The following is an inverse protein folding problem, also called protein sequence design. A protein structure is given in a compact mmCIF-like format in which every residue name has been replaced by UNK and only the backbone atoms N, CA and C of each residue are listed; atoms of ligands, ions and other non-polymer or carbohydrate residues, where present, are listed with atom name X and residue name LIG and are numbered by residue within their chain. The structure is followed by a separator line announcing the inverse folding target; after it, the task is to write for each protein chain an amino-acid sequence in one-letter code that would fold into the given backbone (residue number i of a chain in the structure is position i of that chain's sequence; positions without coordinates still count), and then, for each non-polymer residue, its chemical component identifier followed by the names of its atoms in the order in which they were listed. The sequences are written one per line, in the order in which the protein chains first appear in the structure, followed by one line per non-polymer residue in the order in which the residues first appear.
data_IF_523444341383
#
_entry.id   IF_523444341383
#
_cell.length_a   1.000
_cell.length_b   1.000
_cell.length_c   1.000
_cell.angle_alpha   90.00
_cell.angle_beta   90.00
_cell.angle_gamma   90.00
#
_symmetry.space_group_name_H-M   'P 1'
#
loop_
_entity.id
_entity.type
_entity.pdbx_description
1 polymer ?
#
# COMPACT_ATOMS: atom_id res chain seq x y z
N UNK A 1 -2.05 17.33 -16.51
CA UNK A 1 -1.07 16.21 -17.26
C UNK A 1 -1.06 14.64 -16.31
N UNK A 2 -1.83 13.84 -16.75
CA UNK A 2 -1.47 12.55 -15.65
C UNK A 2 -0.68 11.74 -16.49
N UNK A 3 0.56 11.44 -15.82
CA UNK A 3 2.27 10.81 -15.41
C UNK A 3 1.64 9.79 -14.61
N UNK A 4 1.08 8.82 -14.95
CA UNK A 4 1.66 7.60 -15.41
C UNK A 4 1.68 7.26 -16.38
N UNK A 5 2.52 7.51 -17.02
CA UNK A 5 3.64 6.81 -18.13
C UNK A 5 4.64 5.79 -17.59
N UNK A 6 4.52 4.61 -17.91
CA UNK A 6 5.20 4.00 -17.86
C UNK A 6 6.90 3.92 -17.32
N UNK A 7 6.95 4.28 -16.71
CA UNK A 7 8.46 4.83 -16.53
C UNK A 7 9.21 3.93 -16.19
N UNK A 8 8.48 2.58 -16.15
CA UNK A 8 9.93 1.11 -16.50
C UNK A 8 10.66 1.54 -17.42
N UNK A 9 9.48 1.75 -19.02
CA UNK A 9 9.91 1.91 -20.26
C UNK A 9 10.89 2.84 -20.27
N UNK A 10 11.11 3.64 -19.71
CA UNK A 10 11.84 4.65 -19.93
C UNK A 10 13.55 4.47 -19.78
N UNK A 11 13.81 5.10 -21.01
CA UNK A 11 15.33 4.78 -21.18
C UNK A 11 16.49 5.68 -20.54
N UNK A 12 17.51 5.83 -19.76
CA UNK A 12 18.78 6.70 -19.75
C UNK A 12 19.33 6.82 -21.02
N UNK A 13 19.01 8.65 -21.39
CA UNK A 13 19.66 9.02 -22.69
C UNK A 13 20.98 9.27 -22.46
N UNK A 14 22.15 9.52 -22.96
CA UNK A 14 23.35 9.80 -22.93
C UNK A 14 24.18 11.19 -22.29
N UNK A 15 23.48 12.02 -22.79
CA UNK A 15 23.01 13.44 -22.42
C UNK A 15 22.18 13.83 -21.03
N UNK A 16 21.66 12.77 -20.37
CA UNK A 16 20.60 13.10 -19.52
C UNK A 16 21.41 12.85 -18.06
N UNK A 17 20.90 13.91 -16.83
CA UNK A 17 21.69 13.55 -15.87
C UNK A 17 21.43 12.07 -15.16
N UNK A 18 22.65 12.18 -14.30
CA UNK A 18 22.67 11.00 -13.81
C UNK A 18 21.51 10.27 -12.45
N UNK A 19 20.85 9.18 -13.37
CA UNK A 19 19.50 8.33 -12.63
C UNK A 19 19.58 7.44 -11.39
N UNK A 20 19.48 7.30 -10.57
CA UNK A 20 19.05 6.37 -9.62
C UNK A 20 17.80 5.94 -9.89
N UNK A 21 17.77 4.63 -9.11
CA UNK A 21 16.56 4.06 -8.91
C UNK A 21 16.36 3.69 -7.87
N UNK A 22 15.62 3.60 -7.00
CA UNK A 22 15.19 2.76 -5.41
C UNK A 22 14.07 2.04 -5.64
N UNK A 23 14.60 0.74 -5.62
CA UNK A 23 13.79 -0.39 -5.63
C UNK A 23 13.13 -0.72 -3.87
N UNK A 24 11.45 -0.44 -3.10
CA UNK A 24 11.16 -0.55 -2.28
C UNK A 24 10.31 -2.27 -2.17
N UNK A 25 11.57 -2.98 -2.04
CA UNK A 25 10.99 -4.63 -2.49
C UNK A 25 9.95 -4.85 -1.05
N UNK A 26 8.79 -5.27 -1.27
CA UNK A 26 8.03 -5.37 -0.02
C UNK A 26 7.39 -6.92 0.22
N UNK A 27 7.34 -8.02 1.12
CA UNK A 27 6.91 -8.66 1.10
C UNK A 27 4.81 -8.35 1.17
N UNK A 28 3.79 -9.75 1.41
CA UNK A 28 2.49 -10.11 1.56
C UNK A 28 2.48 -9.32 2.33
N UNK A 29 2.92 -8.97 3.29
CA UNK A 29 2.51 -8.01 4.63
C UNK A 29 2.79 -6.68 4.44
N UNK A 30 3.30 -6.37 3.62
CA UNK A 30 3.47 -4.64 3.10
C UNK A 30 4.49 -3.94 3.54
N UNK A 31 5.41 -5.14 4.79
CA UNK A 31 6.67 -4.51 5.07
C UNK A 31 8.10 -4.56 3.85
N UNK A 32 8.21 -3.46 4.12
CA UNK A 32 9.64 -3.05 3.13
C UNK A 32 11.13 -4.25 3.91
N UNK A 33 12.15 -4.52 2.46
CA UNK A 33 13.22 -5.24 3.08
C UNK A 33 14.58 -3.51 2.86
N UNK A 34 14.87 -3.92 3.62
CA UNK A 34 15.98 -3.43 4.09
C UNK A 34 17.11 -3.87 4.58
N UNK A 35 18.53 -3.21 3.72
CA UNK A 35 20.00 -4.19 4.13
C UNK A 35 21.17 -3.18 4.06
N UNK A 36 21.58 -3.74 5.24
CA UNK A 36 22.53 -3.22 6.49
C UNK A 36 23.52 -2.98 5.25
N UNK A 37 24.58 -1.96 5.61
CA UNK A 37 25.96 -1.53 5.03
C UNK A 37 26.81 -2.21 6.29
N UNK A 38 27.95 -2.89 5.33
CA UNK A 38 28.82 -3.63 6.89
C UNK A 38 30.06 -2.11 7.18
N UNK A 39 30.27 -2.97 8.24
CA UNK A 39 31.38 -1.64 9.28
C UNK A 39 32.29 -1.11 8.27
N UNK A 40 33.12 -1.31 7.27
CA UNK A 40 33.68 -1.28 6.46
C UNK A 40 33.30 0.20 5.31
N UNK A 41 32.12 -0.09 5.23
CA UNK A 41 31.43 1.15 3.98
C UNK A 41 31.39 2.31 4.63
N UNK A 42 31.10 3.21 3.44
CA UNK A 42 30.86 4.52 3.95
C UNK A 42 29.41 4.72 4.02
N UNK A 43 29.65 5.08 5.35
CA UNK A 43 27.77 5.18 6.47
C UNK A 43 27.84 3.43 6.86
N UNK A 44 28.64 3.39 7.82
CA UNK A 44 28.33 1.66 8.52
C UNK A 44 27.58 1.63 9.00
N UNK A 45 26.47 0.21 9.55
CA UNK A 45 25.90 0.08 10.10
C UNK A 45 24.45 0.44 9.63
N UNK A 46 24.45 1.75 8.32
CA UNK A 46 23.24 1.67 8.07
C UNK A 46 22.26 1.05 7.43
N UNK A 47 20.63 1.52 7.43
CA UNK A 47 19.96 0.41 6.69
C UNK A 47 19.72 1.44 5.19
N UNK A 48 19.31 0.74 4.09
CA UNK A 48 18.98 0.48 3.01
C UNK A 48 18.04 0.12 2.17
N UNK A 49 17.27 0.75 1.24
CA UNK A 49 16.56 -0.30 0.27
C UNK A 49 17.14 -0.77 -0.75
N UNK A 50 16.99 -1.47 -1.84
CA UNK A 50 17.80 -1.68 -3.04
C UNK A 50 17.78 -0.87 -3.91
N UNK A 51 18.83 -0.56 -4.16
CA UNK A 51 19.71 0.93 -4.90
C UNK A 51 20.53 0.48 -5.95
N UNK A 52 20.08 0.68 -7.38
CA UNK A 52 20.79 1.04 -8.09
C UNK A 52 20.94 2.39 -9.31
N UNK A 53 22.30 2.84 -9.79
CA UNK A 53 22.51 3.19 -10.60
C UNK A 53 21.97 3.38 -12.54
N UNK A 54 21.03 3.83 -13.13
CA UNK A 54 20.65 3.62 -14.50
C UNK A 54 21.63 3.50 -14.96
N UNK A 55 21.63 1.88 -16.05
CA UNK A 55 23.18 2.45 -17.10
C UNK A 55 22.77 3.44 -18.35
N UNK A 56 23.35 3.99 -18.91
CA UNK A 56 23.12 4.75 -20.32
C UNK A 56 22.40 3.62 -21.41
N UNK A 57 21.46 3.99 -22.17
CA UNK A 57 20.93 3.20 -22.41
C UNK A 57 20.43 1.96 -22.19
N UNK A 58 20.04 1.56 -20.65
CA UNK A 58 19.13 0.69 -20.27
C UNK A 58 17.91 1.42 -19.47
N UNK A 59 17.01 0.71 -19.76
CA UNK A 59 15.71 1.32 -19.09
C UNK A 59 15.43 1.02 -17.46
N UNK A 60 14.69 1.60 -17.00
CA UNK A 60 14.62 1.47 -15.71
C UNK A 60 13.94 0.58 -15.10
N UNK A 61 13.61 -0.43 -15.80
CA UNK A 61 12.73 -1.50 -15.38
C UNK A 61 13.35 -2.82 -15.62
N UNK A 62 14.51 -2.84 -16.44
CA UNK A 62 15.40 -3.88 -16.63
C UNK A 62 16.48 -3.42 -15.34
N UNK A 63 16.71 -2.24 -14.95
CA UNK A 63 18.06 -1.83 -14.04
C UNK A 63 17.32 -2.53 -12.60
N UNK A 64 15.75 -2.24 -12.20
CA UNK A 64 15.09 -2.76 -11.24
C UNK A 64 15.22 -4.43 -11.03
N UNK A 65 14.78 -4.94 -12.19
CA UNK A 65 14.62 -6.13 -12.02
C UNK A 65 15.77 -7.13 -12.13
N UNK A 66 17.45 -6.40 -12.51
CA UNK A 66 18.50 -6.91 -12.23
C UNK A 66 18.91 -6.38 -10.61
N UNK A 67 19.06 -5.21 -10.07
CA UNK A 67 19.14 -5.05 -9.21
C UNK A 67 18.85 -5.54 -7.97
N UNK A 68 17.55 -6.13 -8.01
CA UNK A 68 16.48 -6.79 -6.88
C UNK A 68 17.16 -8.52 -7.71
N UNK A 69 17.33 -9.08 -8.39
CA UNK A 69 17.84 -10.42 -8.62
C UNK A 69 19.29 -10.39 -8.27
N UNK A 70 20.27 -9.44 -8.46
CA UNK A 70 21.62 -9.11 -7.88
C UNK A 70 21.48 -9.33 -6.26
N UNK A 71 20.63 -8.64 -5.78
CA UNK A 71 20.77 -7.91 -4.63
C UNK A 71 19.91 -8.99 -3.71
N UNK A 72 19.37 -10.12 -4.01
CA UNK A 72 18.29 -11.23 -2.94
C UNK A 72 17.53 -12.32 -3.41
N UNK A 73 18.27 -12.30 -4.78
CA UNK A 73 18.28 -13.48 -5.68
C UNK A 73 16.72 -13.58 -6.09
N UNK A 74 15.86 -12.70 -5.89
CA UNK A 74 14.40 -12.79 -6.40
C UNK A 74 14.08 -12.05 -7.53
N UNK A 75 12.88 -12.57 -8.06
CA UNK A 75 12.34 -12.43 -9.52
C UNK A 75 11.23 -11.46 -9.01
N UNK A 76 11.43 -10.18 -9.79
CA UNK A 76 10.34 -9.20 -9.73
C UNK A 76 9.18 -9.48 -10.34
N UNK A 77 7.80 -9.56 -9.60
CA UNK A 77 7.06 -9.68 -10.52
C UNK A 77 6.36 -8.66 -10.58
N UNK A 78 6.07 -7.38 -9.94
CA UNK A 78 5.44 -6.12 -10.31
C UNK A 78 6.02 -5.04 -9.71
N UNK A 79 6.26 -3.81 -10.38
CA UNK A 79 6.24 -2.62 -10.35
C UNK A 79 5.92 -1.42 -10.63
N UNK A 80 5.19 -0.58 -9.46
CA UNK A 80 4.62 0.70 -9.03
C UNK A 80 5.72 2.06 -8.61
N UNK A 81 5.70 2.62 -9.52
CA UNK A 81 5.73 4.20 -9.67
C UNK A 81 5.68 4.69 -8.15
N UNK A 82 6.52 4.98 -6.92
CA UNK A 82 6.19 5.93 -5.65
C UNK A 82 5.99 7.47 -6.46
N UNK A 83 5.18 8.12 -6.12
CA UNK A 83 5.21 9.14 -6.69
C UNK A 83 5.63 9.94 -5.55
N UNK A 84 6.95 10.53 -5.38
CA UNK A 84 7.77 11.12 -3.75
C UNK A 84 7.85 12.49 -4.78
N UNK A 85 8.05 13.38 -3.48
CA UNK A 85 8.00 14.92 -3.74
C UNK A 85 9.51 14.90 -4.10
N UNK A 86 10.78 15.95 -4.55
CA UNK A 86 11.68 16.14 -5.12
C UNK A 86 12.45 15.24 -4.36
N UNK A 87 13.08 14.75 -4.54
CA UNK A 87 14.08 14.22 -3.45
C UNK A 87 15.39 14.79 -3.39
N UNK A 88 15.94 15.58 -2.23
CA UNK A 88 16.51 16.83 -1.77
C UNK A 88 17.49 16.95 -2.77
N UNK A 89 17.72 18.78 -2.88
CA UNK A 89 19.35 18.51 -2.98
C UNK A 89 20.45 18.39 -2.77
N UNK A 90 21.12 18.15 -3.61
CA UNK A 90 22.44 17.39 -2.95
C UNK A 90 23.55 18.05 -2.28
N UNK A 91 23.89 17.96 -0.81
CA UNK A 91 24.97 18.57 -0.01
C UNK A 91 26.37 18.42 -0.43
N UNK A 92 26.90 20.06 -1.00
CA UNK A 92 28.25 20.15 -1.20
C UNK A 92 28.14 20.58 -3.03
N UNK A 93 27.57 21.06 -3.57
CA UNK A 93 27.73 21.69 -5.12
C UNK A 93 27.85 20.20 -6.24
N UNK A 94 27.28 18.94 -5.98
CA UNK A 94 27.53 17.77 -6.57
C UNK A 94 26.12 17.62 -7.66
N UNK A 95 26.57 17.09 -9.12
CA UNK A 95 25.11 17.73 -9.86
C UNK A 95 23.94 16.50 -9.21
N UNK A 96 22.56 17.16 -9.39
CA UNK A 96 21.41 16.80 -8.97
C UNK A 96 21.05 15.51 -9.67
N UNK A 97 21.83 14.46 -8.88
CA UNK A 97 21.20 13.16 -9.56
C UNK A 97 20.01 12.61 -8.75
N UNK A 98 19.04 12.36 -9.88
CA UNK A 98 17.59 11.85 -9.92
C UNK A 98 17.42 10.90 -9.21
N UNK A 99 16.49 10.79 -8.54
CA UNK A 99 16.33 9.39 -7.80
C UNK A 99 14.91 9.47 -7.81
N UNK A 100 14.61 7.98 -8.48
CA UNK A 100 13.01 7.85 -8.35
C UNK A 100 12.92 6.54 -7.39
N UNK A 101 11.74 6.22 -6.34
CA UNK A 101 11.64 5.36 -6.21
C UNK A 101 10.02 4.41 -6.74
N UNK A 102 10.21 3.40 -6.62
CA UNK A 102 9.26 2.38 -6.96
C UNK A 102 9.07 0.82 -5.71
N UNK A 103 7.71 0.89 -6.16
CA UNK A 103 7.31 -0.20 -5.30
C UNK A 103 7.60 -1.32 -5.74
N UNK A 104 8.20 -2.63 -5.15
CA UNK A 104 8.59 -3.79 -6.29
C UNK A 104 7.82 -4.96 -5.01
N UNK A 105 6.93 -5.60 -5.83
CA UNK A 105 6.51 -6.98 -5.30
C UNK A 105 7.72 -8.09 -6.12
N UNK A 106 8.41 -9.34 -5.16
CA UNK A 106 9.08 -9.64 -5.97
C UNK A 106 8.70 -11.22 -5.24
N UNK A 107 9.02 -12.11 -5.73
CA UNK A 107 8.82 -13.64 -5.38
C UNK A 107 10.40 -14.40 -5.66
N UNK A 108 10.44 -15.30 -4.75
CA UNK A 108 11.86 -16.10 -4.35
C UNK A 108 11.70 -16.92 -6.00
N UNK A 109 13.29 -17.24 -6.23
CA UNK A 109 13.55 -18.52 -6.63
C UNK A 109 13.05 -20.12 -6.16
N UNK A 110 11.73 -20.45 -7.45
CA UNK A 110 10.75 -21.21 -6.87
C UNK A 110 12.08 -22.33 -6.05
N UNK A 111 11.89 -22.83 -4.85
CA UNK A 111 12.15 -23.75 -3.88
C UNK A 111 12.04 -25.49 -4.44
N UNK A 112 12.69 -26.40 -4.69
CA UNK A 112 12.42 -27.30 -4.90
C UNK A 112 11.53 -27.76 -4.14
N UNK A 113 10.33 -28.67 -4.61
CA UNK A 113 9.11 -29.04 -3.70
C UNK A 113 9.91 -29.58 -1.85
N UNK A 114 9.61 -29.18 -0.95
CA UNK A 114 9.99 -29.56 0.23
C UNK A 114 9.06 -30.80 0.51
N UNK A 115 9.37 -31.65 1.52
CA UNK A 115 9.18 -33.12 1.60
C UNK A 115 7.71 -32.80 2.56
N UNK A 116 6.58 -33.34 1.94
CA UNK A 116 5.18 -33.24 3.10
C UNK A 116 5.30 -32.79 4.17
N UNK A 117 4.68 -31.68 4.85
CA UNK A 117 4.44 -31.21 5.82
C UNK A 117 3.50 -32.33 6.90
N UNK A 118 4.04 -32.56 8.12
CA UNK A 118 3.56 -32.78 9.27
C UNK A 118 1.76 -32.48 9.47
N UNK A 119 0.92 -33.30 9.71
CA UNK A 119 -0.42 -32.88 9.90
C UNK A 119 -0.33 -31.77 11.50
N UNK A 120 -0.68 -31.06 11.63
CA UNK A 120 -1.57 -30.13 12.60
C UNK A 120 -0.61 -29.38 13.35
N UNK A 121 -0.53 -28.24 12.60
CA UNK A 121 -0.86 -26.78 13.24
C UNK A 121 -1.60 -25.67 12.69
N UNK A 122 -2.76 -24.68 12.35
CA UNK A 122 -2.94 -24.24 11.44
C UNK A 122 -1.97 -23.27 10.96
N UNK A 123 -2.18 -22.53 9.39
CA UNK A 123 -1.30 -21.94 8.74
C UNK A 123 -0.45 -20.82 9.42
N UNK A 124 1.05 -21.34 9.84
CA UNK A 124 1.59 -20.11 10.92
C UNK A 124 2.19 -19.79 9.07
N UNK A 125 2.22 -18.47 8.42
CA UNK A 125 2.56 -18.05 7.38
C UNK A 125 3.86 -18.32 7.23
N UNK A 126 4.20 -19.05 5.96
CA UNK A 126 5.25 -19.18 5.66
C UNK A 126 6.90 -17.83 5.96
N UNK A 127 7.39 -18.06 6.66
CA UNK A 127 8.04 -16.79 6.60
C UNK A 127 8.87 -16.34 5.22
N UNK A 128 8.72 -15.27 5.19
CA UNK A 128 9.60 -15.36 3.50
C UNK A 128 11.43 -15.14 3.93
N UNK A 129 11.64 -16.02 3.23
CA UNK A 129 13.13 -16.56 3.49
C UNK A 129 13.73 -15.70 3.42
N UNK A 130 15.20 -15.58 3.82
CA UNK A 130 16.01 -14.35 3.49
C UNK A 130 16.13 -14.13 2.29
N UNK A 131 16.74 -13.11 1.67
CA UNK A 131 17.37 -12.77 0.50
C UNK A 131 18.77 -13.33 0.66
N UNK A 132 19.31 -13.57 -0.53
CA UNK A 132 20.82 -14.24 -0.79
C UNK A 132 21.68 -12.93 -0.75
N UNK A 133 22.25 -12.49 0.39
CA UNK A 133 23.66 -11.29 0.45
C UNK A 133 24.70 -11.61 0.12
N UNK A 134 24.98 -12.98 -0.94
CA UNK A 134 26.43 -13.24 -0.82
C UNK A 134 26.76 -12.73 -2.55
N UNK A 135 28.36 -11.88 -2.11
CA UNK A 135 28.24 -11.38 -3.42
C UNK A 135 27.93 -9.97 -3.12
N UNK A 136 27.20 -9.64 -2.49
CA UNK A 136 26.79 -7.49 -2.11
C UNK A 136 27.45 -7.08 -0.99
N UNK A 137 27.25 -5.26 -1.40
CA UNK A 137 27.36 -5.16 -0.88
C UNK A 137 27.04 -5.18 1.08
N UNK A 138 26.00 -5.83 1.16
CA UNK A 138 25.54 -5.64 2.26
C UNK A 138 26.08 -7.34 3.19
N UNK A 139 25.56 -6.93 4.46
CA UNK A 139 25.82 -8.12 5.69
C UNK A 139 25.00 -8.34 6.70
N UNK A 140 23.60 -7.71 6.37
CA UNK A 140 22.44 -8.34 6.61
C UNK A 140 21.16 -7.66 6.05
N UNK A 141 19.97 -7.81 6.81
CA UNK A 141 18.53 -7.61 6.26
C UNK A 141 17.92 -7.45 7.48
N UNK A 142 16.86 -6.46 7.10
CA UNK A 142 15.70 -6.87 7.92
C UNK A 142 14.09 -6.17 7.35
N UNK A 143 12.79 -6.78 7.80
CA UNK A 143 11.86 -5.50 7.00
C UNK A 143 11.34 -4.65 7.89
N UNK A 144 10.94 -3.36 7.45
CA UNK A 144 9.93 -2.56 7.98
C UNK A 144 9.00 -2.31 7.41
N UNK A 145 7.78 -2.36 8.85
CA UNK A 145 6.59 -2.61 8.80
C UNK A 145 5.84 -1.28 8.53
N UNK A 146 4.26 -1.56 9.21
CA UNK A 146 3.38 -0.50 9.68
C UNK A 146 3.85 0.24 10.35
N UNK A 147 4.33 -0.18 11.66
CA UNK A 147 4.80 0.11 13.07
C UNK A 147 6.42 0.75 13.23
N UNK A 148 6.84 1.09 12.09
CA UNK A 148 8.42 0.66 12.26
C UNK A 148 9.00 2.43 11.73
N UNK A 149 8.02 3.32 12.08
CA UNK A 149 8.53 4.95 11.66
C UNK A 149 9.41 5.01 12.87
N UNK A 150 9.16 4.80 13.89
CA UNK A 150 10.03 5.67 15.07
C UNK A 150 11.18 5.31 14.61
N UNK A 151 11.81 3.84 14.47
CA UNK A 151 13.27 3.69 14.56
C UNK A 151 14.12 4.23 13.45
N UNK A 152 12.83 4.36 11.93
CA UNK A 152 13.68 4.49 10.67
C UNK A 152 13.99 5.76 10.51
N UNK A 153 13.43 6.92 11.53
CA UNK A 153 13.55 8.01 11.79
C UNK A 153 14.89 8.96 12.62
N UNK A 154 15.33 7.71 13.22
CA UNK A 154 16.50 7.83 13.79
C UNK A 154 17.77 8.20 13.11
N UNK A 155 18.23 8.88 13.34
CA UNK A 155 19.55 9.22 12.16
C UNK A 155 20.90 8.86 12.16
N UNK A 156 20.75 7.35 13.35
CA UNK A 156 21.85 6.66 13.25
C UNK A 156 21.63 5.50 12.47
N UNK A 157 19.89 5.15 11.64
CA UNK A 157 19.96 3.71 11.10
C UNK A 157 19.64 4.46 10.01
N UNK A 158 19.25 4.82 9.09
CA UNK A 158 19.04 5.03 7.41
C UNK A 158 20.30 6.57 7.23
N UNK A 159 20.92 6.53 6.10
CA UNK A 159 21.91 6.89 5.80
C UNK A 159 21.27 8.04 5.34
N UNK A 160 20.26 8.32 4.90
CA UNK A 160 19.28 9.29 4.24
C UNK A 160 18.21 9.18 5.14
N UNK A 161 17.65 11.10 5.63
CA UNK A 161 16.31 11.15 6.61
C UNK A 161 14.98 11.26 5.28
N UNK A 162 15.77 11.49 3.78
CA UNK A 162 14.63 11.36 2.76
C UNK A 162 14.03 9.93 2.14
N UNK A 163 15.22 9.01 2.42
CA UNK A 163 14.63 7.74 2.07
C UNK A 163 14.13 6.94 3.84
N UNK A 164 13.94 7.07 4.92
CA UNK A 164 12.86 7.09 5.77
C UNK A 164 11.84 7.38 5.73
N UNK A 165 11.46 8.78 5.19
CA UNK A 165 9.90 9.35 4.48
C UNK A 165 9.26 8.22 3.43
N UNK A 166 10.75 7.86 2.71
CA UNK A 166 10.01 6.79 1.09
C UNK A 166 9.63 5.67 2.00
N UNK A 167 10.62 5.22 2.86
CA UNK A 167 10.14 3.68 3.41
C UNK A 167 8.98 3.71 3.97
N UNK A 168 8.76 4.48 5.35
CA UNK A 168 7.20 4.24 5.82
C UNK A 168 6.31 5.04 5.13
N UNK A 169 6.23 5.83 3.84
CA UNK A 169 5.51 5.80 2.77
C UNK A 169 5.04 4.21 1.88
N UNK A 170 5.76 4.23 1.84
CA UNK A 170 5.26 2.76 0.78
C UNK A 170 5.09 1.51 1.52
N UNK A 171 5.65 1.37 2.91
CA UNK A 171 5.70 0.33 4.09
C UNK A 171 3.37 1.00 4.61
N UNK A 172 3.17 1.79 4.05
CA UNK A 172 1.74 2.63 4.30
C UNK A 172 0.92 2.83 3.16
N UNK A 173 1.51 2.34 2.21
CA UNK A 173 0.75 2.40 0.60
C UNK A 173 0.00 0.90 0.39
N UNK A 174 -1.21 0.68 -0.01
CA UNK A 174 -1.36 -0.28 -0.12
C UNK A 174 -1.89 -0.46 -1.99
N UNK A 175 -1.84 -1.64 -2.02
CA UNK A 175 -1.92 -1.67 -3.75
C UNK A 175 -3.32 -2.93 -3.54
N UNK A 176 -4.34 -2.26 -4.34
CA UNK A 176 -5.25 -3.43 -4.66
C UNK A 176 -5.55 -3.78 -6.16
N UNK A 177 -6.60 -4.00 -6.57
CA UNK A 177 -6.67 -4.76 -7.95
C UNK A 177 -6.94 -3.69 -8.81
N UNK A 178 -7.37 -2.13 -8.81
CA UNK A 178 -7.21 -0.92 -9.26
C UNK A 178 -6.70 0.13 -8.74
N UNK A 179 -6.64 0.30 -7.11
CA UNK A 179 -5.76 1.39 -6.72
C UNK A 179 -4.69 1.44 -5.63
N UNK A 180 -4.42 2.78 -6.03
CA UNK A 180 -3.21 2.89 -5.29
C UNK A 180 -3.27 3.79 -4.05
N UNK A 181 -3.42 2.76 -3.05
CA UNK A 181 -3.95 4.05 -1.70
C UNK A 181 -2.58 4.47 -0.83
N UNK A 182 -2.87 5.74 -1.21
CA UNK A 182 -1.48 6.62 -0.41
C UNK A 182 -1.75 6.84 0.91
N UNK A 183 -1.00 6.59 1.68
CA UNK A 183 -0.94 7.72 3.14
C UNK A 183 -1.18 9.26 2.89
N UNK A 184 -1.95 9.91 3.18
CA UNK A 184 -2.43 11.19 3.20
C UNK A 184 -1.26 12.15 3.94
N UNK A 185 -0.84 12.96 2.83
CA UNK A 185 0.54 13.90 3.34
C UNK A 185 0.57 15.46 2.44
N UNK A 186 0.95 16.23 2.81
CA UNK A 186 1.28 17.78 1.95
C UNK A 186 0.94 17.71 0.79
N UNK A 187 1.62 16.59 -0.06
CA UNK A 187 1.47 16.62 -1.39
C UNK A 187 0.18 16.46 -2.21
N UNK A 188 -0.68 16.02 -0.97
CA UNK A 188 -2.27 15.81 -1.84
C UNK A 188 -3.32 16.88 -1.59
N UNK A 189 -2.55 17.81 -0.98
CA UNK A 189 -3.60 19.17 -0.54
C UNK A 189 -4.26 19.32 -1.91
N UNK A 190 -3.90 19.30 -3.04
CA UNK A 190 -4.75 19.67 -4.15
C UNK A 190 -5.61 18.95 -4.69
N UNK A 191 -5.08 17.48 -5.17
CA UNK A 191 -6.49 16.69 -5.26
C UNK A 191 -7.48 16.89 -3.79
N UNK A 192 -7.31 16.37 -2.66
CA UNK A 192 -7.67 16.66 -1.68
C UNK A 192 -9.10 17.88 -1.91
N UNK A 193 -8.79 19.29 -2.02
CA UNK A 193 -9.18 19.77 -2.47
C UNK A 193 -9.80 20.33 -3.69
N UNK A 194 -9.32 19.57 -4.74
CA UNK A 194 -10.68 19.31 -6.13
C UNK A 194 -11.37 17.91 -5.85
N UNK A 195 -11.62 17.29 -4.75
CA UNK A 195 -12.03 16.50 -4.25
C UNK A 195 -13.97 17.08 -3.87
N UNK A 196 -13.21 17.84 -2.64
CA UNK A 196 -14.26 17.88 -1.42
C UNK A 196 -15.09 19.65 -1.55
N UNK A 197 -14.34 20.02 -2.82
CA UNK A 197 -14.69 21.43 -3.24
C UNK A 197 -15.81 21.39 -4.31
N UNK A 198 -16.23 20.21 -4.65
CA UNK A 198 -17.33 19.30 -5.60
C UNK A 198 -18.97 19.72 -4.66
N UNK A 199 -19.84 20.29 -4.73
CA UNK A 199 -20.92 20.57 -4.65
C UNK A 199 -21.44 18.92 -4.33
N UNK A 200 -21.48 17.76 -5.60
CA UNK A 200 -22.04 16.46 -5.02
C UNK A 200 -21.70 16.25 -3.62
N UNK A 201 -20.12 16.38 -3.44
CA UNK A 201 -19.18 15.32 -2.58
C UNK A 201 -19.65 16.29 -1.13
N UNK A 202 -19.53 17.53 -1.26
CA UNK A 202 -19.84 18.80 -0.54
C UNK A 202 -20.82 18.66 0.84
N UNK A 203 -21.71 18.03 -0.09
CA UNK A 203 -23.50 18.33 0.13
C UNK A 203 -23.78 17.12 1.38
N UNK A 204 -23.05 15.99 1.01
CA UNK A 204 -22.68 14.90 2.42
C UNK A 204 -21.32 15.14 3.31
N UNK A 205 -20.72 15.69 3.37
CA UNK A 205 -19.72 16.07 4.23
C UNK A 205 -19.65 17.34 5.24
N UNK A 206 -20.59 17.94 5.13
CA UNK A 206 -21.02 19.21 5.88
C UNK A 206 -20.34 20.41 5.65
N UNK A 207 -20.17 20.36 3.64
CA UNK A 207 -19.97 21.61 3.12
C UNK A 207 -19.01 21.27 2.73
N UNK A 208 -18.58 22.54 1.13
CA UNK A 208 -17.19 22.81 0.59
C UNK A 208 -16.08 22.74 1.30
N UNK A 209 -15.67 22.02 1.12
CA UNK A 209 -13.66 22.45 1.99
C UNK A 209 -12.96 23.80 1.01
N UNK A 210 -12.67 24.99 1.61
CA UNK A 210 -11.76 26.02 0.85
C UNK A 210 -10.67 25.39 1.14
N UNK A 211 -9.76 26.07 0.25
CA UNK A 211 -8.61 25.84 0.25
C UNK A 211 -7.52 25.72 1.73
N UNK A 212 -7.94 26.93 3.06
CA UNK A 212 -7.89 26.84 4.11
C UNK A 212 -8.01 25.77 4.71
N UNK A 213 -9.52 25.30 4.24
CA UNK A 213 -9.69 23.86 5.67
C UNK A 213 -8.98 22.76 4.86
N UNK A 214 -8.90 22.46 3.46
CA UNK A 214 -8.28 21.80 2.98
C UNK A 214 -6.86 21.55 3.85
N UNK A 215 -5.97 22.70 3.90
CA UNK A 215 -4.62 22.47 4.66
C UNK A 215 -4.33 22.00 5.52
N UNK A 216 -5.50 22.41 6.31
CA UNK A 216 -5.75 21.82 8.02
C UNK A 216 -6.07 20.70 8.40
N UNK A 217 -7.37 20.07 6.97
CA UNK A 217 -7.53 19.01 6.79
C UNK A 217 -6.58 17.92 6.70
N UNK A 218 -5.51 17.93 6.02
CA UNK A 218 -4.39 17.46 5.44
C UNK A 218 -3.63 17.36 6.96
N UNK A 219 -2.88 18.24 7.64
CA UNK A 219 -2.34 18.27 8.77
C UNK A 219 -2.97 17.30 10.07
N UNK A 220 -4.27 17.57 9.93
CA UNK A 220 -4.85 16.45 10.70
C UNK A 220 -4.74 15.00 10.46
N UNK A 221 -5.26 14.76 9.02
CA UNK A 221 -5.48 13.83 8.50
C UNK A 221 -4.01 12.47 8.58
N UNK A 222 -2.80 13.67 7.97
CA UNK A 222 -1.24 13.00 8.50
C UNK A 222 -0.88 12.85 9.64
N UNK A 223 -1.50 13.74 10.64
CA UNK A 223 -1.31 13.98 11.83
C UNK A 223 -2.23 12.52 12.66
N UNK A 224 -2.84 11.98 12.37
CA UNK A 224 -3.34 10.94 12.45
C UNK A 224 -2.58 9.54 12.03
N UNK A 225 -1.77 9.43 10.98
CA UNK A 225 -0.86 8.81 10.41
C UNK A 225 0.38 8.32 11.44
N UNK A 226 0.64 9.38 12.21
CA UNK A 226 1.81 9.57 12.46
C UNK A 226 1.72 9.25 13.78
N UNK A 227 0.36 9.32 14.46
CA UNK A 227 0.03 8.83 15.96
C UNK A 227 -0.30 7.31 16.35
N UNK A 228 -1.37 7.03 14.90
CA UNK A 228 -1.77 5.86 15.47
C UNK A 228 -0.93 4.77 14.37
N UNK A 229 -0.23 5.34 13.52
CA UNK A 229 0.48 4.33 12.42
C UNK A 229 -0.58 3.87 10.92
N UNK A 230 -1.77 4.35 11.18
CA UNK A 230 -3.13 3.80 10.20
C UNK A 230 -3.46 4.87 10.05
N UNK A 231 -4.05 5.44 8.86
CA UNK A 231 -5.31 6.24 8.75
C UNK A 231 -6.31 6.32 7.63
N UNK A 232 -6.89 7.65 6.89
CA UNK A 232 -7.06 7.79 5.73
C UNK A 232 -5.91 7.56 4.38
N UNK A 233 -5.92 6.84 3.14
CA UNK A 233 -5.15 6.97 2.42
C UNK A 233 -6.24 8.08 1.18
N UNK A 234 -6.07 8.45 0.34
CA UNK A 234 -5.85 9.07 -0.99
C UNK A 234 -5.71 7.29 -2.46
N UNK A 235 -7.19 7.74 -2.87
CA UNK A 235 -7.16 6.86 -3.68
C UNK A 235 -6.77 7.40 -5.32
N UNK A 236 -5.97 6.28 -5.63
CA UNK A 236 -5.32 6.81 -7.61
C UNK A 236 -5.76 5.60 -8.36
N UNK A 237 -6.20 5.68 -9.08
CA UNK A 237 -6.35 4.31 -10.19
C UNK A 237 -4.78 4.12 -10.65
N UNK A 238 -5.09 2.85 -10.90
CA UNK A 238 -3.52 2.06 -11.63
C UNK A 238 -3.17 2.50 -12.56
N UNK A 239 -4.31 2.32 -13.60
CA UNK A 239 -4.11 2.49 -15.20
C UNK A 239 -4.11 3.67 -15.78
N UNK A 240 -4.61 4.72 -15.20
CA UNK A 240 -4.65 6.23 -15.29
C UNK A 240 -4.04 6.94 -14.59
N UNK A 241 -3.13 6.80 -13.30
CA UNK A 241 -3.09 7.29 -12.26
C UNK A 241 -4.16 8.83 -11.39
N UNK A 242 -5.30 9.04 -12.09
CA UNK A 242 -6.23 9.67 -11.90
C UNK A 242 -6.76 9.68 -10.30
N UNK A 243 -6.66 10.68 -9.90
CA UNK A 243 -7.33 10.96 -8.38
C UNK A 243 -8.99 10.20 -8.40
N UNK A 244 -9.06 8.76 -7.69
CA UNK A 244 -10.47 7.94 -7.86
C UNK A 244 -11.32 8.54 -6.35
N UNK A 245 -10.52 8.78 -5.17
CA UNK A 245 -11.35 9.37 -3.79
C UNK A 245 -10.28 9.48 -2.88
N UNK A 246 -10.78 9.32 -1.56
CA UNK A 246 -9.99 8.69 -0.37
C UNK A 246 -10.96 8.13 0.92
N UNK A 247 -9.55 7.03 1.25
CA UNK A 247 -10.51 6.59 2.58
C UNK A 247 -10.01 5.38 3.20
N UNK A 248 -10.56 4.59 3.71
CA UNK A 248 -9.74 3.60 4.75
C UNK A 248 -10.32 3.45 6.41
N UNK A 249 -9.08 3.17 7.25
CA UNK A 249 -9.76 2.97 8.68
C UNK A 249 -8.82 3.95 9.51
N UNK A 250 -9.44 4.65 10.16
CA UNK A 250 -8.90 5.53 11.37
C UNK A 250 -9.48 5.11 12.77
N UNK A 251 -8.78 5.38 13.95
CA UNK A 251 -9.32 5.35 15.13
C UNK A 251 -10.50 6.15 15.64
N UNK A 252 -11.45 5.42 16.06
CA UNK A 252 -12.92 6.30 16.70
C UNK A 252 -12.80 5.81 17.80
N UNK A 253 -13.97 6.94 18.52
CA UNK A 253 -14.42 6.49 19.63
C UNK A 253 -16.09 6.51 19.89
N UNK A 254 -16.24 4.99 20.31
CA UNK A 254 -18.00 5.02 20.17
C UNK A 254 -18.20 4.50 21.74
N UNK A 255 -19.51 5.24 22.06
CA UNK A 255 -19.67 5.51 23.88
C UNK A 255 -18.36 5.21 24.49
N UNK A 256 -17.75 5.95 24.31
CA UNK A 256 -16.10 6.40 25.33
C UNK A 256 -15.58 4.98 25.03
N UNK A 257 -15.69 3.96 23.76
CA UNK A 257 -14.87 2.58 23.71
C UNK A 257 -14.03 2.93 22.55
N UNK A 258 -12.33 2.54 23.01
CA UNK A 258 -11.54 2.97 21.47
C UNK A 258 -12.25 1.76 20.10
N UNK A 259 -12.42 2.12 18.96
CA UNK A 259 -12.92 1.11 18.26
C UNK A 259 -12.34 2.22 16.82
N UNK A 260 -12.40 1.17 15.67
CA UNK A 260 -12.15 1.38 14.64
C UNK A 260 -13.11 2.00 13.22
N UNK A 261 -12.90 3.04 12.92
CA UNK A 261 -13.85 3.17 11.77
C UNK A 261 -13.05 3.20 10.44
N UNK A 262 -14.21 3.05 9.56
CA UNK A 262 -13.85 2.61 8.37
C UNK A 262 -15.32 3.53 7.32
N UNK A 263 -14.01 4.34 6.29
CA UNK A 263 -15.02 5.33 5.41
C UNK A 263 -14.23 5.83 4.19
N UNK A 264 -14.95 6.59 2.51
CA UNK A 264 -15.12 6.64 2.12
C UNK A 264 -15.37 7.91 1.38
N UNK A 265 -14.80 8.49 0.66
CA UNK A 265 -15.19 9.80 -0.37
C UNK A 265 -14.63 9.82 -1.72
N UNK A 266 -15.64 9.17 -2.78
CA UNK A 266 -15.46 8.93 -3.93
C UNK A 266 -14.95 10.20 -5.13
N UNK A 267 -15.08 10.69 -6.05
CA UNK A 267 -14.86 11.94 -6.97
C UNK A 267 -16.53 10.90 -7.41
N UNK A 268 -17.47 12.20 -7.91
CA UNK A 268 -18.52 11.79 -8.62
C UNK A 268 -19.00 10.92 -10.36
N UNK A 269 -17.77 11.39 -11.31
CA UNK A 269 -17.48 10.83 -11.68
C UNK A 269 -16.95 9.51 -12.17
N UNK A 270 -16.76 8.86 -10.92
CA UNK A 270 -15.92 7.40 -11.18
C UNK A 270 -16.94 6.57 -10.25
N UNK A 271 -18.08 7.11 -9.54
CA UNK A 271 -19.23 6.37 -8.88
C UNK A 271 -19.99 5.51 -9.47
N UNK A 272 -20.72 4.68 -8.57
CA UNK A 272 -21.36 3.41 -9.51
C UNK A 272 -20.37 2.26 -9.86
N UNK A 273 -18.65 2.44 -10.16
CA UNK A 273 -17.50 1.59 -10.29
C UNK A 273 -17.09 0.41 -9.15
N UNK A 274 -17.57 0.64 -7.75
CA UNK A 274 -17.33 -0.26 -6.97
C UNK A 274 -15.93 0.37 -6.20
N UNK A 275 -15.64 1.75 -6.56
CA UNK A 275 -14.01 2.16 -5.58
C UNK A 275 -14.09 2.30 -4.34
N UNK A 276 -15.85 2.77 -3.52
CA UNK A 276 -15.70 3.04 -2.30
C UNK A 276 -15.77 1.82 -1.44
N UNK A 277 -16.18 0.55 -2.62
CA UNK A 277 -15.96 -0.61 -1.30
C UNK A 277 -14.50 -1.51 -1.71
N UNK A 278 -14.44 -1.24 -3.04
CA UNK A 278 -12.52 -1.23 -2.92
C UNK A 278 -11.67 -0.64 -1.68
N UNK A 279 -11.57 0.54 -1.48
CA UNK A 279 -11.27 1.22 -0.54
C UNK A 279 -11.89 0.47 1.14
N UNK A 280 -12.82 0.46 1.25
CA UNK A 280 -13.23 0.32 2.77
C UNK A 280 -13.05 -1.39 2.76
N UNK A 281 -13.01 -2.13 1.80
CA UNK A 281 -12.39 -3.58 1.56
C UNK A 281 -10.75 -3.70 2.07
N UNK A 282 -9.75 -2.54 1.56
CA UNK A 282 -8.61 -2.30 2.17
C UNK A 282 -8.15 -2.03 3.09
N UNK A 283 -9.31 -1.18 4.01
CA UNK A 283 -9.26 0.10 5.41
C UNK A 283 -9.80 -1.89 5.82
N UNK A 284 -10.63 -2.64 5.79
CA UNK A 284 -11.44 -4.02 6.54
C UNK A 284 -9.90 -4.70 6.79
N UNK A 285 -9.25 -4.78 5.63
CA UNK A 285 -8.10 -5.40 5.51
C UNK A 285 -7.14 -5.20 6.51
N UNK A 286 -6.74 -3.79 6.43
CA UNK A 286 -5.91 -3.76 7.19
C UNK A 286 -6.41 -3.80 8.41
N UNK A 287 -7.95 -3.41 9.22
CA UNK A 287 -8.34 -3.43 10.14
C UNK A 287 -8.09 -5.01 11.13
N UNK A 288 -8.31 -5.33 10.60
CA UNK A 288 -8.59 -7.05 11.37
C UNK A 288 -7.14 -8.05 10.79
N UNK A 289 -6.29 -7.77 9.95
CA UNK A 289 -5.05 -9.01 9.51
C UNK A 289 -3.60 -7.97 10.53
N UNK A 290 -3.72 -6.47 9.90
CA UNK A 290 -2.31 -6.08 10.84
C UNK A 290 -2.29 -5.31 12.22
N UNK A 291 -3.96 -4.96 12.69
CA UNK A 291 -4.39 -3.99 13.54
C UNK A 291 -5.20 -4.88 14.82
N UNK A 292 -5.60 -5.83 14.19
CA UNK A 292 -6.26 -6.84 15.42
C UNK A 292 -7.50 -6.63 16.01
N UNK A 293 -8.44 -5.79 15.43
CA UNK A 293 -9.24 -5.12 15.46
C UNK A 293 -10.48 -6.36 15.84
N UNK A 294 -11.40 -6.25 16.69
CA UNK A 294 -12.61 -6.88 16.94
C UNK A 294 -13.29 -6.53 16.57
N UNK A 295 -13.81 -5.33 16.35
CA UNK A 295 -14.97 -5.02 15.58
C UNK A 295 -14.24 -3.67 14.45
N UNK A 296 -15.14 -2.82 14.00
CA UNK A 296 -14.46 -1.66 12.46
C UNK A 296 -16.55 -1.28 12.49
N UNK A 297 -16.46 -0.07 12.51
CA UNK A 297 -17.61 0.57 12.22
C UNK A 297 -17.57 1.48 11.06
N UNK A 298 -18.99 1.82 10.71
CA UNK A 298 -19.63 3.04 9.91
C UNK A 298 -20.30 3.65 9.74
N UNK A 299 -20.40 4.88 9.85
CA UNK A 299 -21.92 5.70 9.62
C UNK A 299 -22.46 6.87 9.11
N UNK A 300 -23.61 6.39 8.63
CA UNK A 300 -23.92 7.79 7.63
C UNK A 300 -25.04 7.95 8.03
N UNK A 301 -25.78 9.59 7.12
CA UNK A 301 -27.25 10.18 7.13
C UNK A 301 -28.10 8.84 7.05
N UNK A 302 -28.94 8.35 7.06
CA UNK A 302 -30.16 7.69 7.32
C UNK A 302 -30.29 7.78 5.68
N UNK A 303 -30.48 8.93 5.01
CA UNK A 303 -30.91 8.92 3.72
C UNK A 303 -29.85 9.19 2.77
N UNK A 304 -28.81 8.60 3.37
CA UNK A 304 -27.48 8.29 2.43
C UNK A 304 -27.57 6.88 1.77
N UNK A 305 -28.29 6.73 0.89
CA UNK A 305 -28.51 4.94 -0.11
C UNK A 305 -27.12 4.71 -0.23
N UNK A 306 -26.85 5.57 -0.89
CA UNK A 306 -25.19 4.61 -1.36
C UNK A 306 -23.67 3.97 -0.60
N UNK A 307 -24.32 4.98 0.80
CA UNK A 307 -23.06 4.83 1.43
C UNK A 307 -23.55 3.93 2.45
N UNK A 308 -24.63 3.46 2.77
CA UNK A 308 -25.38 2.33 3.26
C UNK A 308 -25.13 1.21 2.24
N UNK A 309 -25.38 1.18 1.05
CA UNK A 309 -25.36 0.34 0.02
C UNK A 309 -23.47 -0.52 -0.01
N UNK A 310 -22.52 0.83 0.51
CA UNK A 310 -21.32 -0.06 0.37
C UNK A 310 -21.01 -0.62 1.87
N UNK A 311 -21.81 -0.24 2.72
CA UNK A 311 -21.54 -1.11 3.88
C UNK A 311 -22.12 -2.35 3.87
N UNK A 312 -23.41 -2.57 3.42
CA UNK A 312 -23.92 -3.87 3.11
C UNK A 312 -23.07 -4.71 2.02
N UNK A 313 -22.47 -3.88 1.17
CA UNK A 313 -21.41 -4.65 0.05
C UNK A 313 -20.32 -5.23 1.04
N UNK A 314 -20.00 -4.42 2.21
CA UNK A 314 -18.37 -4.78 3.19
C UNK A 314 -18.90 -6.03 4.06
N UNK A 315 -19.99 -6.57 3.87
CA UNK A 315 -20.60 -7.41 4.70
C UNK A 315 -21.06 -7.06 6.32
N UNK A 316 -20.64 -5.40 6.65
CA UNK A 316 -21.48 -4.60 7.60
C UNK A 316 -23.07 -4.72 8.17
N UNK A 317 -23.61 -4.65 9.28
CA UNK A 317 -24.30 -5.26 9.28
C UNK A 317 -25.34 -3.70 10.38
N UNK A 318 -26.36 -3.07 9.94
CA UNK A 318 -27.24 -2.33 10.67
C UNK A 318 -27.09 -2.51 12.21
N UNK A 319 -26.73 -1.81 13.40
CA UNK A 319 -26.54 -1.59 14.87
C UNK A 319 -27.81 -0.91 15.32
N UNK A 320 -27.80 0.30 15.25
CA UNK A 320 -28.64 1.17 15.30
C UNK A 320 -28.44 2.90 14.72
N UNK A 321 -29.45 3.37 15.47
CA UNK A 321 -29.26 4.98 15.10
C UNK A 321 -28.46 5.85 16.24
N UNK A 322 -27.32 6.87 16.25
CA UNK A 322 -26.26 7.42 16.43
C UNK A 322 -26.67 9.05 16.10
N UNK A 323 -26.67 9.93 17.37
CA UNK A 323 -26.12 11.21 17.06
C UNK A 323 -24.74 11.53 16.73
N UNK A 324 -24.84 12.48 15.29
CA UNK A 324 -23.04 12.71 15.30
C UNK A 324 -23.58 13.73 14.57
N UNK A 325 -22.75 15.25 15.09
CA UNK A 325 -22.60 16.20 14.12
C UNK A 325 -24.35 16.80 14.23
N UNK A 326 -24.60 17.04 15.44
CA UNK A 326 -26.14 17.33 15.62
C UNK A 326 -27.16 16.66 14.90
N UNK A 327 -27.05 15.33 14.02
CA UNK A 327 -27.78 15.05 13.40
C UNK A 327 -27.92 13.44 13.26
N UNK A 328 -29.32 12.65 13.75
CA UNK A 328 -29.30 11.43 13.38
C UNK A 328 -28.00 10.55 12.70
N UNK A 329 -27.82 9.62 12.93
CA UNK A 329 -26.48 8.60 11.92
C UNK A 329 -27.29 7.25 11.81
N UNK A 330 -27.13 6.38 11.01
CA UNK A 330 -27.11 4.80 11.16
C UNK A 330 -25.62 4.65 11.24
N UNK A 331 -25.48 3.71 12.31
CA UNK A 331 -24.46 3.77 12.50
C UNK A 331 -24.46 1.53 12.21
N UNK A 332 -23.12 0.75 11.52
CA UNK A 332 -23.12 -0.15 11.02
C UNK A 332 -22.09 -0.67 11.40
N UNK A 333 -21.51 -2.16 11.93
CA UNK A 333 -20.96 -2.59 12.63
C UNK A 333 -20.83 -4.12 11.91
N UNK A 334 -19.25 -4.44 11.72
CA UNK A 334 -18.70 -5.47 11.06
C UNK A 334 -17.68 -6.40 12.09
N UNK A 335 -17.57 -7.29 11.89
CA UNK A 335 -16.41 -8.81 13.26
C UNK A 335 -15.75 -9.49 11.98
N UNK A 336 -14.80 -9.72 12.29
CA UNK A 336 -13.53 -10.77 11.63
C UNK A 336 -14.64 -11.66 10.87
N UNK A 337 -15.27 -12.62 11.49
CA UNK A 337 -16.10 -13.63 11.12
C UNK A 337 -17.39 -13.28 10.52
N UNK A 338 -17.26 -12.25 9.54
CA UNK A 338 -18.58 -11.88 8.58
C UNK A 338 -17.83 -11.40 7.57
N UNK A 339 -16.46 -11.50 7.51
CA UNK A 339 -15.87 -10.56 6.14
C UNK A 339 -15.12 -12.07 5.92
N UNK A 340 -15.50 -12.12 4.50
CA UNK A 340 -14.50 -12.88 2.99
C UNK A 340 -13.40 -12.27 2.82
N UNK A 341 -12.40 -11.71 3.65
CA UNK A 341 -11.27 -11.04 3.62
C UNK A 341 -10.45 -12.13 2.08
N UNK A 342 -10.38 -11.80 1.57
CA UNK A 342 -9.56 -12.61 0.37
C UNK A 342 -8.08 -12.95 0.78
N UNK A 343 -7.47 -14.19 1.23
CA UNK A 343 -6.58 -14.73 1.92
C UNK A 343 -6.67 -15.43 2.93
N UNK A 344 -7.89 -14.83 3.54
CA UNK A 344 -8.77 -15.80 4.96
C UNK A 344 -9.10 -16.95 4.53
N UNK A 345 -8.21 -18.68 4.87
CA UNK A 345 -9.72 -19.35 4.87
C UNK A 345 -10.44 -19.14 5.85
N UNK A 346 -11.55 -19.83 5.72
CA UNK A 346 -12.89 -20.19 6.59
C UNK A 346 -12.26 -21.41 7.70
N UNK A 347 -12.01 -21.25 9.22
CA UNK A 347 -12.16 -22.39 9.54
C UNK A 347 -12.75 -23.62 9.36
N UNK A 348 -14.37 -23.36 8.94
CA UNK A 348 -15.25 -24.06 8.86
C UNK A 348 -15.68 -24.67 7.20
N UNK A 349 -15.35 -25.74 6.82
CA UNK A 349 -16.44 -26.30 6.34
C UNK A 349 -15.50 -27.60 5.97
N UNK A 350 -15.40 -28.55 7.37
CA UNK A 350 -14.77 -30.53 7.48
C UNK A 350 -16.24 -30.78 6.96
N UNK A 351 -16.09 -31.05 5.79
CA UNK A 351 -17.29 -32.08 5.28
C UNK A 351 -17.06 -32.80 4.45
N UNK A 352 -16.03 -34.34 5.21
CA UNK A 352 -15.90 -35.47 4.21
C UNK A 352 -16.49 -35.59 3.29
N UNK A 353 -16.00 -35.28 1.81
CA UNK A 353 -16.93 -36.01 1.16
C UNK A 353 -15.82 -37.39 -0.30
N UNK A 354 -16.09 -38.19 0.48
CA UNK A 354 -15.89 -39.50 -0.22
C UNK A 354 -15.36 -39.30 -1.45
N UNK A 355 -13.80 -40.44 -1.92
CA UNK A 355 -13.39 -40.33 -3.00
C UNK A 355 -14.64 -41.18 -4.36
N UNK A 356 -14.95 -40.61 -5.30
CA UNK A 356 -14.69 -41.13 -6.44
C UNK A 356 -13.79 -40.75 -7.58
N UNK A 357 -13.53 -41.80 -8.60
CA UNK A 357 -12.40 -41.31 -9.47
C UNK A 357 -13.16 -40.93 -10.80
N UNK A 358 -12.16 -40.30 -11.05
CA UNK A 358 -12.25 -40.22 -13.30
C UNK A 358 -12.94 -39.14 -13.79
N UNK A 359 -12.54 -38.27 -14.51
CA UNK A 359 -12.35 -38.10 -16.23
C UNK A 359 -11.24 -37.15 -15.93
N UNK A 360 -10.38 -37.83 -17.62
CA UNK A 360 -9.24 -37.04 -18.51
C UNK A 360 -9.72 -35.97 -19.25
N UNK A 361 -9.06 -35.10 -19.67
CA UNK A 361 -9.52 -34.24 -20.87
C UNK A 361 -9.24 -33.02 -20.74
N UNK A 362 -8.13 -32.82 -21.73
CA UNK A 362 -7.80 -31.75 -21.92
C UNK A 362 -6.82 -30.52 -21.39
N UNK A 363 -5.84 -30.01 -22.79
CA UNK A 363 -4.52 -28.99 -22.73
C UNK A 363 -4.70 -27.51 -23.13
N UNK A 364 -4.22 -26.87 -22.45
CA UNK A 364 -3.43 -25.53 -23.39
C UNK A 364 -4.11 -24.14 -23.09
N UNK A 365 -3.93 -22.94 -22.35
CA UNK A 365 -3.37 -21.92 -22.57
C UNK A 365 -2.27 -21.12 -21.85
N UNK A 366 -1.51 -20.98 -23.08
CA UNK A 366 -0.29 -20.34 -23.08
C UNK A 366 -0.34 -18.93 -22.66
N UNK A 367 0.10 -18.56 -21.26
CA UNK A 367 -0.07 -16.88 -21.28
C UNK A 367 1.11 -15.86 -20.77
N UNK A 368 2.50 -15.82 -21.73
CA UNK A 368 2.88 -15.29 -21.52
C UNK A 368 3.50 -14.34 -22.65
N UNK A 369 3.59 -13.17 -23.18
CA UNK A 369 4.53 -12.52 -23.39
C UNK A 369 3.53 -10.75 -23.41
N UNK A 370 4.23 -9.65 -23.11
CA UNK A 370 3.87 -8.21 -24.35
C UNK A 370 5.58 -7.41 -23.86
N UNK A 371 6.47 -7.89 -24.71
CA UNK A 371 7.74 -7.13 -24.83
C UNK A 371 7.54 -6.35 -26.16
N UNK A 372 8.34 -4.90 -25.73
CA UNK A 372 8.93 -4.19 -27.26
C UNK A 372 8.61 -4.54 -28.33
N UNK A 373 7.42 -3.18 -28.94
CA UNK A 373 8.09 -3.06 -30.44
C UNK A 373 7.08 -1.85 -30.81
#
# INVERSE_FOLDING_TARGET
MGVSADLCGLTRDQDGPALRVTALVRDRRHRILLLRRPDRAPWPGTWEPVVADVPVGATIGETLHDAVARTTGWTVRGVEPMLDGPSGSGRGGRPVRRELSFLVSAAEPAAMPDPAPAPDLGPTPTPVPAPDLAGTDHDAFTWAGLGDAGWLRSPATVADPGLAGVVVKAARTRLTRRLRLEPVGPEHGMDLWRLHARPEVAGWLGGAWTQESTRRSVLRLRAGWDAAGFGTWVAYDRDDGELVGRGGVAPYTLDGRSTHEVGWTVRPDRWGRGYATEIGTAGLVLAFTELGAREVVAFTVPHNTRSRAVMDRLGMRFAREVPHAGMSHVLYVVRPAAVAVPGQVRPEAQRSLAVSPGHRGFSGARGCSNRLS
#
